data_IF_165223507724
#
_entry.id   IF_165223507724
#
_cell.length_a   1.000
_cell.length_b   1.000
_cell.length_c   1.000
_cell.angle_alpha   90.00
_cell.angle_beta   90.00
_cell.angle_gamma   90.00
#
_symmetry.space_group_name_H-M   'P 1'
#
loop_
_entity.id
_entity.type
_entity.pdbx_description
1 polymer ?
#
# COMPACT_ATOMS: atom_id res chain seq x y z
N UNK A 1 -14.55 -12.55 -26.24
CA UNK A 1 -14.95 -13.53 -24.55
C UNK A 1 -15.69 -12.44 -23.60
N UNK A 2 -16.92 -12.63 -23.28
CA UNK A 2 -17.52 -11.07 -22.27
C UNK A 2 -16.75 -11.91 -21.01
N UNK A 3 -16.05 -10.86 -20.24
CA UNK A 3 -16.04 -11.25 -18.96
C UNK A 3 -17.14 -11.38 -17.91
N UNK A 4 -17.68 -12.06 -17.43
CA UNK A 4 -17.93 -12.92 -16.98
C UNK A 4 -18.87 -12.22 -15.75
N UNK A 5 -19.56 -11.23 -15.48
CA UNK A 5 -19.54 -10.61 -13.88
C UNK A 5 -20.68 -11.38 -12.89
N UNK A 6 -19.77 -11.56 -11.79
CA UNK A 6 -20.52 -12.07 -10.95
C UNK A 6 -19.47 -12.36 -9.03
N UNK A 7 -19.71 -12.99 -8.20
CA UNK A 7 -20.13 -11.80 -7.14
C UNK A 7 -18.98 -11.70 -5.70
N UNK A 8 -19.25 -10.67 -5.40
CA UNK A 8 -18.23 -10.47 -4.55
C UNK A 8 -19.46 -10.35 -3.27
N UNK A 9 -19.22 -11.17 -2.34
CA UNK A 9 -20.54 -10.78 -1.12
C UNK A 9 -21.35 -9.67 -1.84
N UNK A 10 -23.02 -10.13 -2.33
CA UNK A 10 -23.82 -9.17 -2.77
C UNK A 10 -23.50 -8.16 -4.30
N UNK A 11 -21.75 -7.96 -4.74
CA UNK A 11 -22.38 -6.86 -5.65
C UNK A 11 -20.75 -8.07 -6.98
N UNK A 12 -21.31 -7.31 -8.09
CA UNK A 12 -20.35 -7.76 -9.20
C UNK A 12 -19.33 -6.95 -8.81
N UNK A 13 -17.88 -7.03 -8.78
CA UNK A 13 -17.19 -6.14 -8.78
C UNK A 13 -15.95 -6.48 -9.78
N UNK A 14 -15.47 -5.91 -10.72
CA UNK A 14 -14.23 -6.09 -11.54
C UNK A 14 -13.20 -6.42 -10.79
N UNK A 15 -11.94 -7.67 -11.14
CA UNK A 15 -11.32 -7.91 -10.89
C UNK A 15 -9.87 -6.54 -11.33
N UNK A 16 -10.28 -5.62 -11.94
CA UNK A 16 -9.51 -4.61 -12.19
C UNK A 16 -9.96 -3.09 -11.11
N UNK A 17 -11.17 -3.37 -11.07
CA UNK A 17 -11.39 -2.33 -10.05
C UNK A 17 -11.36 -2.80 -8.45
N UNK A 18 -10.76 -3.79 -8.13
CA UNK A 18 -10.60 -4.32 -7.02
C UNK A 18 -8.72 -4.03 -7.38
N UNK A 19 -8.31 -4.72 -8.09
CA UNK A 19 -6.86 -4.10 -8.25
C UNK A 19 -6.43 -2.49 -8.11
N UNK A 20 -7.64 -1.61 -8.83
CA UNK A 20 -7.68 -0.29 -8.40
C UNK A 20 -7.20 0.10 -7.01
N UNK A 21 -8.27 -0.52 -6.08
CA UNK A 21 -8.23 -0.31 -4.67
C UNK A 21 -7.18 -0.96 -4.02
N UNK A 22 -5.92 -1.56 -4.40
CA UNK A 22 -5.02 -1.92 -4.53
C UNK A 22 -3.98 -0.68 -4.59
N UNK A 23 -4.14 -0.33 -5.78
CA UNK A 23 -3.27 1.08 -5.96
C UNK A 23 -3.58 2.03 -5.50
N UNK A 24 -4.78 2.40 -4.92
CA UNK A 24 -4.97 3.51 -4.22
C UNK A 24 -3.97 3.27 -2.36
N UNK A 25 -4.54 2.05 -2.45
CA UNK A 25 -3.49 1.47 -0.66
C UNK A 25 -1.90 1.57 -0.98
N UNK A 26 -1.17 1.16 -2.34
CA UNK A 26 0.20 1.70 -2.23
C UNK A 26 0.31 3.05 -2.39
N UNK A 27 -0.43 3.91 -3.31
CA UNK A 27 0.72 4.97 -3.22
C UNK A 27 -0.18 5.84 -1.76
N UNK A 28 -1.20 5.39 -1.24
CA UNK A 28 -1.00 5.92 0.35
C UNK A 28 -0.20 5.63 0.97
N UNK A 29 0.24 4.44 0.74
CA UNK A 29 1.32 3.94 1.66
C UNK A 29 2.92 4.92 1.34
N UNK A 30 3.32 4.81 0.18
CA UNK A 30 4.14 5.97 -0.77
C UNK A 30 4.34 6.92 -0.12
N UNK A 31 3.06 7.73 0.06
CA UNK A 31 2.91 9.21 0.22
C UNK A 31 2.87 9.42 2.16
N UNK A 32 2.65 8.25 2.77
CA UNK A 32 3.12 8.51 3.75
C UNK A 32 4.58 8.09 4.02
N UNK A 33 5.07 7.39 3.98
CA UNK A 33 7.14 7.22 4.12
C UNK A 33 7.73 8.57 3.37
N UNK A 34 6.82 9.31 2.10
CA UNK A 34 7.31 10.26 1.85
C UNK A 34 7.25 11.56 3.19
N UNK A 35 6.09 11.58 3.71
CA UNK A 35 5.65 12.16 4.93
C UNK A 35 6.68 11.78 6.08
N UNK A 36 6.99 11.42 6.10
CA UNK A 36 7.84 10.46 7.51
C UNK A 36 9.11 10.88 6.88
N UNK A 37 9.31 10.43 5.89
CA UNK A 37 10.90 11.02 5.26
C UNK A 37 11.46 12.49 5.54
N UNK A 38 9.89 13.54 5.17
CA UNK A 38 9.97 14.72 5.57
C UNK A 38 10.46 14.80 6.84
N UNK A 39 9.52 14.68 7.68
CA UNK A 39 9.72 14.86 9.38
C UNK A 39 10.50 14.26 9.81
N UNK A 40 11.38 13.37 9.34
CA UNK A 40 12.43 12.47 10.21
C UNK A 40 13.42 13.31 9.41
N UNK A 41 13.94 13.67 8.34
CA UNK A 41 15.17 14.17 7.42
C UNK A 41 15.56 15.52 7.11
N UNK A 42 14.58 16.41 6.79
CA UNK A 42 14.63 17.53 6.55
C UNK A 42 14.43 18.31 7.82
N UNK A 43 16.16 19.06 8.06
CA UNK A 43 16.28 19.55 8.92
C UNK A 43 15.15 21.36 9.44
N UNK A 44 15.09 21.65 8.46
CA UNK A 44 14.05 22.89 8.16
C UNK A 44 12.69 22.70 8.80
N UNK A 45 12.11 21.44 8.56
CA UNK A 45 11.04 20.69 8.78
C UNK A 45 11.41 20.45 9.94
N UNK A 46 11.97 19.93 10.93
CA UNK A 46 12.50 18.81 11.96
C UNK A 46 12.22 20.80 13.06
N UNK A 47 13.22 21.57 12.69
CA UNK A 47 13.24 22.67 13.48
C UNK A 47 11.82 23.84 13.84
N UNK A 48 11.00 23.71 12.61
CA UNK A 48 9.69 24.42 12.85
C UNK A 48 9.30 23.45 13.73
N UNK A 49 8.54 22.34 13.43
CA UNK A 49 7.93 21.05 14.31
C UNK A 49 8.55 20.97 15.81
N UNK A 50 9.99 21.05 16.40
CA UNK A 50 10.39 20.93 17.59
C UNK A 50 9.79 22.80 18.36
N UNK A 51 9.78 23.70 17.54
CA UNK A 51 9.68 24.83 18.24
C UNK A 51 7.70 25.18 18.24
N UNK A 52 7.28 24.74 17.62
CA UNK A 52 5.81 24.61 17.50
C UNK A 52 5.62 23.77 18.55
N UNK A 53 6.07 22.35 18.77
CA UNK A 53 5.89 21.18 19.70
C UNK A 53 5.96 21.75 21.05
N UNK A 54 7.07 23.05 21.68
CA UNK A 54 7.52 23.65 22.61
C UNK A 54 6.04 24.58 23.05
N UNK A 55 6.31 25.40 21.91
CA UNK A 55 5.04 26.60 22.07
C UNK A 55 3.86 25.99 22.73
N UNK A 56 3.00 24.66 21.97
CA UNK A 56 2.10 24.35 21.62
C UNK A 56 1.85 23.35 23.10
N UNK A 57 3.14 23.36 23.54
CA UNK A 57 3.84 22.36 25.33
C UNK A 57 2.50 21.20 24.83
N UNK A 58 2.73 20.43 23.07
CA UNK A 58 2.77 19.54 23.06
C UNK A 58 3.36 18.18 22.12
N UNK A 59 3.37 17.43 23.05
CA UNK A 59 4.69 16.14 22.05
C UNK A 59 4.35 15.51 21.22
N UNK A 60 3.12 15.20 20.73
CA UNK A 60 2.76 14.16 20.28
C UNK A 60 2.90 15.44 18.47
N UNK A 61 3.20 16.97 18.55
CA UNK A 61 4.22 17.62 17.17
C UNK A 61 5.72 16.97 17.20
N UNK A 62 6.04 16.49 17.99
CA UNK A 62 7.62 16.15 17.65
C UNK A 62 7.96 15.23 16.37
N UNK A 63 8.99 15.84 16.03
CA UNK A 63 8.78 15.14 14.55
C UNK A 63 9.15 13.32 14.21
N UNK A 64 9.42 12.90 15.14
CA UNK A 64 10.02 11.66 15.36
C UNK A 64 9.07 10.78 15.64
N UNK A 65 7.63 11.64 16.70
CA UNK A 65 6.32 10.90 17.07
C UNK A 65 5.17 10.76 15.82
N UNK A 66 5.81 12.50 14.97
CA UNK A 66 4.79 12.30 13.96
C UNK A 66 5.31 11.11 12.41
N UNK A 67 6.59 11.60 12.49
CA UNK A 67 7.16 10.63 11.44
C UNK A 67 7.00 8.81 11.35
N UNK A 68 7.16 8.19 12.97
CA UNK A 68 6.70 7.10 13.37
C UNK A 68 5.22 6.79 13.13
N UNK A 69 4.34 8.08 13.58
CA UNK A 69 2.83 7.74 12.93
C UNK A 69 2.74 7.10 11.21
N UNK A 70 3.38 7.94 10.47
CA UNK A 70 3.01 7.88 9.41
C UNK A 70 3.70 6.69 8.78
N UNK A 71 4.98 5.94 9.35
CA UNK A 71 6.08 4.68 9.37
C UNK A 71 4.33 3.59 9.66
N UNK A 72 3.66 3.95 10.91
CA UNK A 72 2.86 3.04 11.12
C UNK A 72 1.58 2.75 10.33
N UNK A 73 0.96 3.88 9.84
CA UNK A 73 -0.07 4.03 9.17
C UNK A 73 0.30 3.11 7.41
N UNK A 74 1.33 3.78 6.75
CA UNK A 74 2.16 3.07 5.71
C UNK A 74 2.10 1.33 5.74
N UNK A 75 2.42 0.54 7.18
CA UNK A 75 2.49 -0.44 7.32
C UNK A 75 0.93 -1.24 7.05
N UNK A 76 -0.12 -0.06 7.94
CA UNK A 76 -1.22 -0.33 8.26
C UNK A 76 -2.07 -0.66 6.35
N UNK A 77 -1.55 0.14 5.76
CA UNK A 77 -2.35 0.42 4.32
C UNK A 77 -1.69 -0.67 3.68
N UNK A 78 -0.23 -1.54 3.60
CA UNK A 78 0.08 -2.55 3.08
C UNK A 78 -0.70 -3.32 3.33
N UNK A 79 -0.58 -3.66 4.38
CA UNK A 79 -1.86 -4.44 5.37
C UNK A 79 -3.00 -5.05 4.84
N UNK A 80 -3.33 -3.76 4.86
CA UNK A 80 -4.89 -3.50 3.81
C UNK A 80 -4.54 -3.99 2.63
N UNK A 81 -3.86 -3.60 1.72
CA UNK A 81 -4.31 -4.06 0.11
C UNK A 81 -3.48 -5.35 0.37
N UNK A 82 -2.71 -5.87 1.27
CA UNK A 82 -2.60 -7.65 1.17
C UNK A 82 -3.97 -8.10 1.76
N UNK A 83 -4.51 -7.81 2.02
CA UNK A 83 -6.20 -8.81 2.72
C UNK A 83 -6.87 -8.36 1.26
N UNK A 84 -6.87 -7.51 0.30
CA UNK A 84 -7.75 -7.34 -0.61
C UNK A 84 -6.73 -8.52 -1.94
N UNK A 85 -5.88 -8.30 -1.74
CA UNK A 85 -5.15 -9.33 -3.03
C UNK A 85 -5.14 -10.53 -2.89
N UNK A 86 -5.54 -10.97 -1.48
CA UNK A 86 -5.83 -12.32 -1.22
C UNK A 86 -7.50 -12.72 -1.54
N UNK A 87 -8.30 -12.06 -0.86
CA UNK A 87 -9.26 -11.93 -1.71
C UNK A 87 -9.56 -12.04 -3.22
N UNK A 88 -8.64 -11.47 -3.91
CA UNK A 88 -8.91 -11.40 -5.11
C UNK A 88 -8.15 -12.62 -5.66
N UNK A 89 -7.24 -13.22 -5.14
CA UNK A 89 -6.90 -14.21 -5.58
C UNK A 89 -7.67 -15.69 -5.23
N UNK A 90 -8.43 -15.11 -4.44
CA UNK A 90 -9.52 -16.77 -4.40
C UNK A 90 -10.42 -16.90 -5.87
N UNK A 91 -10.67 -15.87 -6.70
CA UNK A 91 -11.25 -15.60 -8.07
C UNK A 91 -10.84 -16.92 -9.25
N UNK A 92 -11.55 -18.19 -8.68
CA UNK A 92 -11.35 -19.25 -10.02
C UNK A 92 -11.05 -18.61 -11.02
N UNK A 93 -11.90 -17.11 -11.84
CA UNK A 93 -12.26 -16.68 -12.97
C UNK A 93 -10.58 -16.24 -13.70
N UNK A 94 -9.53 -16.15 -12.73
CA UNK A 94 -8.58 -15.49 -12.95
C UNK A 94 -7.54 -17.04 -13.26
N UNK A 95 -7.03 -16.84 -13.67
CA UNK A 95 -5.73 -17.71 -14.29
C UNK A 95 -4.85 -18.27 -13.59
N UNK A 96 -4.56 -19.45 -13.31
CA UNK A 96 -3.74 -20.10 -11.74
C UNK A 96 -2.40 -18.86 -12.18
N UNK A 97 -1.46 -18.42 -13.34
CA UNK A 97 -0.33 -17.66 -12.76
C UNK A 97 -0.98 -16.21 -11.95
N UNK A 98 -2.06 -15.90 -12.39
CA UNK A 98 -2.29 -14.16 -11.90
C UNK A 98 -2.56 -14.64 -10.57
N UNK A 99 -3.28 -15.43 -9.92
CA UNK A 99 -3.60 -15.78 -8.43
C UNK A 99 -2.54 -16.40 -8.04
N UNK A 100 -1.34 -17.28 -8.54
CA UNK A 100 -0.16 -16.97 -7.87
C UNK A 100 0.74 -15.83 -7.89
N UNK A 101 0.89 -14.91 -8.43
CA UNK A 101 0.97 -13.74 -8.36
C UNK A 101 0.64 -12.79 -7.37
N UNK A 102 -0.45 -12.71 -7.13
CA UNK A 102 -1.58 -12.19 -6.21
C UNK A 102 -1.23 -12.89 -4.63
N UNK A 103 -1.30 -13.86 -5.05
CA UNK A 103 -0.39 -14.80 -3.95
C UNK A 103 0.41 -14.49 -3.05
N UNK A 104 1.49 -13.95 -3.98
CA UNK A 104 3.07 -13.82 -3.67
C UNK A 104 3.19 -12.15 -3.26
N UNK A 105 2.32 -11.12 -3.73
CA UNK A 105 1.95 -10.10 -3.66
C UNK A 105 1.57 -10.13 -2.40
N UNK A 106 0.57 -10.43 -2.12
CA UNK A 106 -0.63 -10.34 -0.77
C UNK A 106 0.66 -11.25 0.66
N UNK A 107 1.70 -11.72 0.36
CA UNK A 107 2.75 -12.39 1.61
C UNK A 107 3.57 -11.34 1.89
N UNK A 108 4.02 -10.56 0.56
CA UNK A 108 5.34 -9.89 0.67
C UNK A 108 4.56 -8.52 1.66
N UNK A 109 3.58 -7.92 1.33
CA UNK A 109 2.57 -6.95 1.71
C UNK A 109 1.95 -7.39 3.03
N UNK A 110 1.98 -8.88 3.72
CA UNK A 110 1.76 -8.77 5.16
C UNK A 110 2.45 -8.46 6.04
N UNK A 111 3.81 -8.75 5.67
CA UNK A 111 5.11 -8.70 6.37
C UNK A 111 6.04 -7.98 5.82
N UNK A 112 5.82 -6.48 5.91
CA UNK A 112 6.71 -5.81 4.97
C UNK A 112 8.12 -5.14 5.52
N UNK A 113 8.43 -6.08 7.15
CA UNK A 113 8.64 -5.65 8.05
C UNK A 113 8.72 -3.75 8.44
N UNK A 114 9.92 -3.43 9.50
CA UNK A 114 9.47 -2.27 9.76
C UNK A 114 10.72 -0.98 9.64
N UNK A 115 11.71 -1.20 9.09
CA UNK A 115 12.34 -0.42 8.85
C UNK A 115 12.33 0.63 7.17
N UNK A 116 12.58 1.69 7.81
CA UNK A 116 12.05 2.46 6.53
C UNK A 116 12.98 2.36 5.36
N UNK A 117 13.77 1.92 4.68
CA UNK A 117 14.70 1.54 3.61
C UNK A 117 13.97 0.05 2.85
N UNK A 118 13.68 -0.50 4.10
CA UNK A 118 12.91 -1.69 3.10
C UNK A 118 11.38 -1.77 3.18
N UNK A 119 10.92 -0.69 3.47
CA UNK A 119 9.49 -0.25 3.40
C UNK A 119 9.31 0.43 2.09
N UNK A 120 9.88 1.59 1.77
CA UNK A 120 10.17 2.23 0.87
C UNK A 120 10.48 0.70 -0.46
N UNK A 121 11.49 0.29 -0.48
CA UNK A 121 11.79 -1.09 -1.61
C UNK A 121 10.39 -2.10 -1.92
N UNK A 122 9.78 -2.04 -0.15
CA UNK A 122 8.53 -2.98 -0.61
C UNK A 122 7.68 -1.95 -1.89
N UNK A 123 7.34 -1.05 -0.80
CA UNK A 123 6.37 -0.35 -1.48
C UNK A 123 6.44 -0.21 -3.38
N UNK A 124 7.62 0.17 -3.93
CA UNK A 124 8.53 0.17 -4.89
C UNK A 124 8.13 -1.20 -6.06
N UNK A 125 8.80 -2.25 -5.46
CA UNK A 125 8.48 -3.86 -5.71
C UNK A 125 6.67 -3.93 -5.86
N UNK A 126 6.09 -3.44 -5.04
CA UNK A 126 4.93 -4.13 -4.91
C UNK A 126 3.76 -3.40 -6.16
N UNK A 127 4.13 -2.15 -6.48
CA UNK A 127 3.62 -1.64 -7.58
C UNK A 127 4.44 -2.03 -8.74
N UNK A 128 5.53 -2.49 -9.26
CA UNK A 128 6.01 -3.08 -10.63
C UNK A 128 5.27 -4.34 -10.67
N UNK A 129 5.00 -5.10 -9.77
CA UNK A 129 4.28 -6.18 -9.53
C UNK A 129 2.99 -6.24 -9.72
N UNK A 130 2.24 -5.69 -9.16
CA UNK A 130 0.96 -4.81 -9.41
C UNK A 130 0.72 -4.34 -11.18
N UNK A 131 1.23 -3.72 -11.46
CA UNK A 131 1.36 -2.82 -12.84
C UNK A 131 1.55 -4.11 -14.21
N UNK A 132 2.37 -5.31 -13.56
CA UNK A 132 2.28 -6.45 -14.62
C UNK A 132 0.89 -7.12 -14.79
N UNK A 133 0.57 -7.52 -13.38
CA UNK A 133 -0.56 -8.15 -12.98
C UNK A 133 -1.66 -7.64 -13.89
N UNK A 134 -1.80 -5.89 -14.18
CA UNK A 134 -2.99 -5.12 -14.57
C UNK A 134 -2.56 -5.13 -15.92
N UNK A 135 -1.73 -5.45 -16.60
CA UNK A 135 -1.31 -5.76 -17.80
C UNK A 135 -1.71 -6.92 -18.33
N UNK A 136 -1.43 -7.56 -17.80
CA UNK A 136 -1.64 -9.10 -17.90
C UNK A 136 -3.18 -9.61 -18.20
N UNK A 137 -3.90 -8.63 -17.12
CA UNK A 137 -5.46 -8.97 -17.61
C UNK A 137 -6.26 -8.09 -18.22
N UNK A 138 -5.66 -6.86 -18.46
CA UNK A 138 -6.00 -6.10 -19.94
C UNK A 138 -5.17 -6.71 -21.34
N UNK A 139 -4.34 -7.63 -21.54
CA UNK A 139 -4.09 -7.77 -22.55
C UNK A 139 -4.44 -9.32 -23.11
N UNK A 140 -5.09 -9.80 -22.12
CA UNK A 140 -5.67 -11.60 -21.84
C UNK A 140 -7.09 -11.42 -22.99
N UNK A 141 -7.65 -10.30 -23.26
CA UNK A 141 -8.89 -9.82 -24.15
C UNK A 141 -9.01 -9.93 -25.49
#
# INVERSE_FOLDING_TARGET
MRLGFKVFGKRKVSPLEELNKVWEKLDMAYAELLAARRFMRDRRVRRRMLVTAAATRNIFLTPDILGWMYVKSCISELRAASRKLRKLAECEELGEDVRLRLKYLAHMLANPGEGFPQLVSIVVRARRELDLITKALEGGS
#
